data_IF_747514893851
#
_entry.id   IF_747514893851
#
_cell.length_a   1.000
_cell.length_b   1.000
_cell.length_c   1.000
_cell.angle_alpha   90.00
_cell.angle_beta   90.00
_cell.angle_gamma   90.00
#
_symmetry.space_group_name_H-M   'P 1'
#
loop_
_entity.id
_entity.type
_entity.pdbx_description
1 polymer ?
#
# COMPACT_ATOMS: atom_id res chain seq x y z
N UNK A 1 33.61 -21.93 -1.84
CA UNK A 1 32.67 -22.25 -0.81
C UNK A 1 32.29 -21.16 -0.06
N UNK A 2 33.17 -20.02 -0.18
CA UNK A 2 33.24 -18.92 0.79
C UNK A 2 32.18 -17.80 -0.19
N UNK A 3 32.00 -17.92 -1.99
CA UNK A 3 31.27 -17.42 -2.49
C UNK A 3 29.86 -17.60 -2.34
N UNK A 4 29.05 -18.65 -2.36
CA UNK A 4 28.15 -19.41 -1.66
C UNK A 4 27.25 -18.73 -0.12
N UNK A 5 27.99 -18.66 0.27
CA UNK A 5 28.30 -18.37 1.63
C UNK A 5 27.46 -16.50 1.45
N UNK A 6 28.60 -15.54 0.61
CA UNK A 6 28.53 -14.40 0.22
C UNK A 6 27.10 -13.95 -0.69
N UNK A 7 26.85 -14.89 -1.58
CA UNK A 7 25.97 -14.61 -2.13
C UNK A 7 24.27 -15.37 -1.55
N UNK A 8 24.34 -16.50 -0.78
CA UNK A 8 23.32 -16.22 0.36
C UNK A 8 22.97 -15.40 1.17
N UNK A 9 23.79 -14.74 2.10
CA UNK A 9 23.69 -13.47 2.83
C UNK A 9 22.92 -12.21 2.05
N UNK A 10 23.79 -11.78 0.90
CA UNK A 10 23.42 -10.97 0.17
C UNK A 10 22.25 -11.08 -0.40
N UNK A 11 21.69 -12.07 -0.68
CA UNK A 11 20.33 -12.15 -1.03
C UNK A 11 18.99 -12.23 0.17
N UNK A 12 19.55 -12.48 1.26
CA UNK A 12 18.39 -12.45 2.20
C UNK A 12 17.90 -11.82 2.53
N UNK A 13 18.63 -10.50 2.90
CA UNK A 13 18.59 -9.39 3.34
C UNK A 13 17.70 -8.39 2.42
N UNK A 14 17.50 -8.11 1.21
CA UNK A 14 16.37 -7.79 0.33
C UNK A 14 15.38 -8.41 0.09
N UNK A 15 15.48 -10.08 0.38
CA UNK A 15 14.63 -10.43 -0.12
C UNK A 15 13.55 -11.04 1.45
N UNK A 16 13.91 -10.91 2.41
CA UNK A 16 13.17 -10.35 3.94
C UNK A 16 12.54 -8.71 4.06
N UNK A 17 13.55 -7.88 3.28
CA UNK A 17 13.36 -6.50 3.29
C UNK A 17 11.91 -6.40 2.36
N UNK A 18 11.74 -7.26 1.34
CA UNK A 18 10.71 -6.75 -0.01
C UNK A 18 9.40 -7.85 0.31
N UNK A 19 9.44 -8.64 1.50
CA UNK A 19 8.27 -9.44 2.23
C UNK A 19 7.82 -8.98 3.16
N UNK A 20 8.56 -7.60 3.85
CA UNK A 20 8.08 -6.61 4.41
C UNK A 20 7.85 -5.48 4.41
N UNK A 21 7.70 -4.58 3.22
CA UNK A 21 7.32 -4.05 2.33
C UNK A 21 5.94 -4.75 1.44
N UNK A 22 5.79 -5.76 0.90
CA UNK A 22 4.54 -6.04 0.76
C UNK A 22 3.71 -6.30 1.90
N UNK A 23 4.03 -6.97 2.78
CA UNK A 23 3.12 -7.03 4.12
C UNK A 23 2.68 -5.73 4.21
N UNK A 24 2.93 -4.21 4.57
CA UNK A 24 3.23 -3.18 4.76
C UNK A 24 2.39 -2.55 3.73
N UNK A 25 2.15 -2.98 2.63
CA UNK A 25 1.67 -2.36 1.39
C UNK A 25 0.28 -2.75 1.24
N UNK A 26 0.04 -4.16 1.66
CA UNK A 26 -1.02 -5.08 1.64
C UNK A 26 -2.37 -4.53 3.19
N UNK A 27 -1.86 -4.25 3.96
CA UNK A 27 -1.88 -3.85 5.07
C UNK A 27 -2.70 -2.06 4.79
N UNK A 28 -1.87 -1.09 4.23
CA UNK A 28 -1.82 -0.04 3.50
C UNK A 28 -3.08 0.03 2.71
N UNK A 29 -3.25 -0.93 1.63
CA UNK A 29 -4.48 -1.14 0.94
C UNK A 29 -5.99 -1.40 1.74
N UNK A 30 -5.67 -2.04 2.39
CA UNK A 30 -7.27 -2.31 3.32
C UNK A 30 -7.16 -1.28 4.48
N UNK A 31 -6.57 -0.60 4.29
CA UNK A 31 -6.75 0.70 5.64
C UNK A 31 -7.23 1.73 4.23
N UNK A 32 -7.03 1.68 3.09
CA UNK A 32 -6.97 3.21 1.94
C UNK A 32 -8.30 2.82 1.83
N UNK A 33 -8.71 1.40 1.77
CA UNK A 33 -10.35 0.99 0.97
C UNK A 33 -11.21 1.08 2.03
N UNK A 34 -10.90 1.02 3.39
CA UNK A 34 -11.58 1.24 4.46
C UNK A 34 -11.56 3.00 4.56
N UNK A 35 -10.82 3.40 4.21
CA UNK A 35 -10.61 5.14 4.65
C UNK A 35 -12.03 5.57 3.71
N UNK A 36 -11.62 5.12 2.23
CA UNK A 36 -12.73 5.53 1.10
C UNK A 36 -13.78 5.27 1.02
N UNK A 37 -14.19 3.75 1.49
CA UNK A 37 -16.02 3.61 2.11
C UNK A 37 -15.82 4.54 3.46
N UNK A 38 -15.23 4.98 4.17
CA UNK A 38 -15.82 5.78 5.57
C UNK A 38 -16.39 7.41 4.94
N UNK A 39 -14.87 7.72 3.87
CA UNK A 39 -15.50 8.83 3.37
C UNK A 39 -16.71 9.07 2.85
N UNK A 40 -17.13 7.95 1.65
CA UNK A 40 -18.27 7.65 1.24
C UNK A 40 -19.78 7.45 2.22
N UNK A 41 -19.47 6.85 3.32
CA UNK A 41 -20.49 7.14 4.28
C UNK A 41 -20.83 8.47 4.73
N UNK A 42 -19.84 9.42 5.20
CA UNK A 42 -19.60 10.44 5.98
C UNK A 42 -20.46 11.50 4.57
N UNK A 43 -19.96 11.37 3.46
CA UNK A 43 -20.46 12.27 2.51
C UNK A 43 -22.34 12.40 2.71
N UNK A 44 -22.91 11.34 2.34
CA UNK A 44 -24.30 10.48 2.20
C UNK A 44 -24.85 10.69 3.83
N UNK A 45 -24.34 10.41 4.77
CA UNK A 45 -24.54 10.69 6.42
C UNK A 45 -25.05 11.83 6.74
N UNK A 46 -23.97 12.55 6.90
CA UNK A 46 -23.86 14.06 7.50
C UNK A 46 -24.07 15.09 6.53
N UNK A 47 -25.11 14.71 5.35
CA UNK A 47 -24.64 15.93 4.52
C UNK A 47 -23.71 16.85 4.27
N UNK A 48 -22.38 16.98 5.51
CA UNK A 48 -21.42 17.57 5.32
C UNK A 48 -21.08 17.90 3.94
N UNK A 49 -20.70 19.22 3.94
CA UNK A 49 -19.87 19.90 2.78
C UNK A 49 -18.36 19.59 2.74
N UNK A 50 -18.46 18.12 3.05
CA UNK A 50 -17.64 17.19 2.50
C UNK A 50 -17.28 17.70 1.11
N UNK A 51 -16.50 17.81 0.43
CA UNK A 51 -16.04 18.36 -0.55
C UNK A 51 -15.85 17.19 -1.05
N UNK A 52 -16.37 16.87 -2.22
CA UNK A 52 -16.41 16.00 -3.31
C UNK A 52 -15.24 15.84 -3.92
N UNK A 53 -13.96 16.86 -3.23
CA UNK A 53 -12.33 16.78 -3.54
C UNK A 53 -12.19 15.79 -2.79
N UNK A 54 -12.22 15.34 -1.06
CA UNK A 54 -11.94 14.86 -0.14
C UNK A 54 -12.78 12.98 -1.00
N UNK A 55 -13.38 12.73 -1.63
CA UNK A 55 -13.63 11.58 -1.89
C UNK A 55 -12.61 11.38 -3.12
N UNK A 56 -12.13 12.24 -3.67
CA UNK A 56 -11.32 12.17 -4.79
C UNK A 56 -9.78 11.63 -4.34
N UNK A 57 -9.22 12.34 -3.25
CA UNK A 57 -8.32 12.37 -2.46
C UNK A 57 -7.79 10.75 -1.72
N UNK A 58 -8.86 10.39 -1.30
CA UNK A 58 -9.45 9.36 -1.53
C UNK A 58 -9.38 7.94 -1.71
N UNK A 59 -9.66 7.97 -2.99
CA UNK A 59 -9.45 7.33 -3.95
C UNK A 59 -8.57 7.45 -5.14
N UNK A 60 -7.71 8.66 -4.74
CA UNK A 60 -6.30 8.76 -5.64
C UNK A 60 -5.32 7.79 -4.64
N UNK A 61 -5.38 7.96 -3.48
CA UNK A 61 -4.65 6.89 -2.35
C UNK A 61 -5.10 5.48 -2.38
N UNK A 62 -6.22 5.03 -2.73
CA UNK A 62 -6.37 3.49 -2.71
C UNK A 62 -5.49 3.22 -3.94
N UNK A 63 -5.97 4.20 -4.83
CA UNK A 63 -5.22 3.70 -6.82
C UNK A 63 -3.17 4.00 -6.22
N UNK A 64 -2.59 4.86 -5.62
CA UNK A 64 -1.84 4.90 -5.16
C UNK A 64 -0.95 3.70 -4.32
N UNK A 65 -2.05 3.08 -3.47
CA UNK A 65 -1.36 2.02 -2.11
C UNK A 65 -1.43 0.73 -3.21
N UNK A 66 -2.28 0.67 -4.25
CA UNK A 66 -2.09 -0.38 -5.45
C UNK A 66 -0.59 -0.37 -6.07
N UNK A 67 -0.91 0.68 -6.68
CA UNK A 67 0.19 1.09 -7.54
C UNK A 67 1.74 1.03 -6.56
N UNK A 68 1.82 1.24 -5.60
CA UNK A 68 2.93 0.87 -4.89
C UNK A 68 3.19 -0.39 -4.48
N UNK A 69 2.27 -1.55 -3.97
CA UNK A 69 2.21 -2.69 -3.78
C UNK A 69 2.74 -3.44 -5.46
N UNK A 70 2.18 -2.78 -6.37
CA UNK A 70 2.22 -3.74 -7.54
C UNK A 70 3.73 -3.42 -7.70
N UNK A 71 4.70 -2.21 -7.83
CA UNK A 71 5.91 -2.00 -8.17
C UNK A 71 6.51 -2.44 -7.03
N UNK A 72 6.16 -3.06 -5.71
CA UNK A 72 6.98 -3.61 -4.98
C UNK A 72 6.88 -5.49 -5.29
N UNK A 73 6.23 -5.60 -5.77
CA UNK A 73 6.00 -6.81 -5.79
C UNK A 73 6.67 -7.05 -7.10
N UNK A 74 6.65 -6.67 -8.43
CA UNK A 74 7.48 -6.72 -9.59
C UNK A 74 8.83 -5.96 -9.91
N UNK A 75 8.86 -5.26 -9.30
CA UNK A 75 10.23 -4.21 -9.63
C UNK A 75 11.79 -4.18 -8.69
N UNK A 76 10.83 -4.36 -6.93
CA UNK A 76 11.76 -4.40 -5.88
C UNK A 76 12.20 -5.69 -5.00
#
# INVERSE_FOLDING_TARGET
>A
MFDFIFTFLGITPLFLLKIVFLSLFFFYIIFSIILFRQTKMMIRVVEAGISPVILTVTFIHLLASIGLFLFVFFFF
#
